data_IF_843479826274
#
_entry.id   IF_843479826274
#
_cell.length_a   1.000
_cell.length_b   1.000
_cell.length_c   1.000
_cell.angle_alpha   90.00
_cell.angle_beta   90.00
_cell.angle_gamma   90.00
#
_symmetry.space_group_name_H-M   'P 1'
#
loop_
_entity.id
_entity.type
_entity.pdbx_description
1 polymer ?
#
# COMPACT_ATOMS: atom_id res chain seq x y z
N UNK A 1 45.18 -3.78 49.42
CA UNK A 1 44.72 -2.85 48.19
C UNK A 1 44.29 -3.39 46.83
N UNK A 2 43.09 -4.01 45.96
CA UNK A 2 43.09 -4.96 45.05
C UNK A 2 42.65 -4.01 43.99
N UNK A 3 42.86 -3.39 43.12
CA UNK A 3 42.61 -2.24 41.65
C UNK A 3 42.13 -3.26 41.14
N UNK A 4 40.75 -2.92 40.51
CA UNK A 4 39.84 -3.68 39.61
C UNK A 4 39.68 -2.34 38.68
N UNK A 5 40.36 -3.23 37.76
CA UNK A 5 40.79 -2.56 36.33
C UNK A 5 38.96 -2.78 35.22
N UNK A 6 38.39 -1.84 35.42
CA UNK A 6 37.21 -2.23 34.78
C UNK A 6 37.39 -2.21 33.30
N UNK A 7 38.09 -2.75 32.42
CA UNK A 7 37.53 -2.80 31.16
C UNK A 7 36.33 -2.47 30.23
N UNK A 8 36.21 -1.23 29.84
CA UNK A 8 35.45 -0.46 29.12
C UNK A 8 35.60 -1.12 27.61
N UNK A 9 35.00 -1.98 27.56
CA UNK A 9 34.66 -2.43 25.68
C UNK A 9 34.08 -1.43 25.16
N UNK A 10 34.63 -0.49 24.48
CA UNK A 10 34.01 0.54 23.15
C UNK A 10 33.53 -0.39 22.56
N UNK A 11 32.49 -0.62 22.33
CA UNK A 11 31.57 -1.57 20.73
C UNK A 11 31.86 -0.31 19.63
N UNK A 12 32.71 -0.29 19.28
CA UNK A 12 33.51 0.09 17.70
C UNK A 12 32.04 0.06 16.62
N UNK A 13 30.84 0.66 16.65
CA UNK A 13 30.20 0.96 15.92
C UNK A 13 30.82 0.59 14.55
N UNK A 14 30.12 -0.17 14.01
CA UNK A 14 30.71 -0.89 12.57
C UNK A 14 30.82 0.56 11.56
N UNK A 15 32.02 0.42 10.91
CA UNK A 15 31.84 1.63 9.66
C UNK A 15 31.13 1.81 8.79
N UNK A 16 30.24 3.03 8.17
CA UNK A 16 29.24 2.54 7.25
C UNK A 16 29.11 1.82 6.34
N UNK A 17 28.98 1.06 5.96
CA UNK A 17 29.14 -0.15 4.38
C UNK A 17 29.45 0.66 3.44
N UNK A 18 29.80 -0.15 2.65
CA UNK A 18 30.18 -0.37 1.30
C UNK A 18 28.50 0.81 0.89
N UNK A 19 28.29 1.84 0.00
CA UNK A 19 26.84 1.96 -0.51
C UNK A 19 26.40 0.95 -1.41
N UNK A 20 27.12 0.95 -2.23
CA UNK A 20 26.58 -0.59 -3.27
C UNK A 20 26.46 -1.31 -2.63
N UNK A 21 27.28 -1.87 -1.67
CA UNK A 21 26.84 -3.48 -1.27
C UNK A 21 25.65 -3.06 -0.63
N UNK A 22 25.28 -2.03 -0.06
CA UNK A 22 23.97 -2.24 0.51
C UNK A 22 22.80 -2.25 -0.60
N UNK A 23 23.36 -1.43 -1.50
CA UNK A 23 22.51 -1.10 -2.85
C UNK A 23 21.66 -2.56 -3.45
N UNK A 24 23.21 -3.31 -3.53
CA UNK A 24 22.69 -4.98 -4.26
C UNK A 24 22.05 -5.96 -3.40
N UNK A 25 21.95 -5.62 -1.94
CA UNK A 25 21.32 -6.22 -1.06
C UNK A 25 20.18 -5.75 -1.06
N UNK A 26 19.46 -4.49 -1.17
CA UNK A 26 18.06 -4.19 -1.55
C UNK A 26 17.99 -4.80 -2.91
N UNK A 27 18.34 -4.80 -3.87
CA UNK A 27 18.14 -5.14 -4.98
C UNK A 27 17.81 -6.93 -4.78
N UNK A 28 18.79 -7.27 -4.10
CA UNK A 28 18.48 -9.06 -3.98
C UNK A 28 17.26 -9.17 -3.45
N UNK A 29 17.00 -8.94 -2.39
CA UNK A 29 15.34 -8.49 -1.42
C UNK A 29 14.20 -8.01 -2.25
N UNK A 30 14.31 -7.62 -3.20
CA UNK A 30 13.05 -6.95 -4.48
C UNK A 30 13.32 -7.66 -5.20
N UNK A 31 14.12 -8.41 -5.61
CA UNK A 31 13.87 -9.64 -6.76
C UNK A 31 13.58 -10.95 -5.86
N UNK A 32 13.82 -11.32 -4.51
CA UNK A 32 13.25 -12.29 -3.66
C UNK A 32 11.92 -12.11 -3.43
N UNK A 33 11.13 -10.37 -3.06
CA UNK A 33 10.09 -9.99 -2.88
C UNK A 33 9.40 -10.69 -4.41
N UNK A 34 9.68 -10.39 -5.56
CA UNK A 34 9.11 -10.22 -6.99
C UNK A 34 8.60 -11.90 -7.16
N UNK A 35 9.71 -12.44 -6.99
CA UNK A 35 9.70 -14.00 -7.13
C UNK A 35 8.73 -14.95 -6.33
N UNK A 36 8.19 -14.52 -5.24
CA UNK A 36 7.54 -15.30 -4.06
C UNK A 36 6.55 -14.48 -3.70
N UNK A 37 6.03 -12.93 -3.79
CA UNK A 37 4.72 -12.55 -3.22
C UNK A 37 3.55 -12.81 -4.40
N UNK A 38 3.53 -13.54 -5.86
CA UNK A 38 2.42 -13.72 -6.70
C UNK A 38 2.32 -14.95 -6.02
N UNK A 39 2.93 -15.92 -4.60
CA UNK A 39 3.00 -17.04 -4.64
C UNK A 39 2.46 -17.05 -3.41
N UNK A 40 2.00 -15.93 -2.85
CA UNK A 40 1.55 -15.81 -1.04
C UNK A 40 0.46 -15.03 -0.93
N UNK A 41 -0.23 -15.51 0.10
CA UNK A 41 -1.30 -14.77 0.47
C UNK A 41 -1.63 -14.15 1.80
N UNK A 42 -2.42 -12.69 2.28
CA UNK A 42 -2.59 -12.98 3.61
C UNK A 42 -3.63 -12.61 4.01
N UNK A 43 -4.25 -11.87 5.33
CA UNK A 43 -5.40 -10.86 5.27
C UNK A 43 -4.79 -9.41 5.58
N UNK A 44 -5.90 -8.54 4.99
CA UNK A 44 -5.18 -7.22 5.08
C UNK A 44 -6.48 -6.74 5.82
N UNK A 45 -6.12 -5.69 6.68
CA UNK A 45 -7.16 -4.32 7.15
C UNK A 45 -6.95 -3.58 7.00
N UNK A 46 -7.04 -2.78 6.58
CA UNK A 46 -7.88 -1.19 6.08
C UNK A 46 -8.71 -0.40 6.87
N UNK A 47 -8.15 0.27 7.74
CA UNK A 47 -8.49 1.75 7.88
C UNK A 47 -8.75 2.98 7.26
N UNK A 48 -9.18 3.49 6.93
CA UNK A 48 -9.49 4.86 6.11
C UNK A 48 -9.85 5.79 7.15
N UNK A 49 -9.42 7.08 7.23
CA UNK A 49 -9.81 8.11 8.02
C UNK A 49 -9.95 9.46 7.10
N UNK A 50 -11.05 9.86 6.64
CA UNK A 50 -11.22 10.56 5.57
C UNK A 50 -11.83 12.14 5.91
N UNK A 51 -11.81 13.14 5.28
CA UNK A 51 -12.25 14.12 5.50
C UNK A 51 -13.55 14.75 4.27
N UNK A 52 -14.26 14.12 5.06
CA UNK A 52 -15.51 14.01 3.66
C UNK A 52 -16.26 15.36 3.82
N UNK A 53 -16.74 15.88 2.77
CA UNK A 53 -17.48 17.28 2.20
C UNK A 53 -18.87 17.05 3.39
N UNK A 54 -19.59 17.65 3.79
CA UNK A 54 -20.64 17.63 4.35
C UNK A 54 -21.81 17.37 3.07
N UNK A 55 -22.57 16.47 3.30
CA UNK A 55 -23.80 16.38 2.73
C UNK A 55 -24.70 17.84 2.37
N UNK A 56 -24.50 18.88 1.65
CA UNK A 56 -25.80 19.75 1.56
C UNK A 56 -27.03 19.27 1.83
N UNK A 57 -27.34 19.57 2.78
CA UNK A 57 -29.18 19.82 3.27
C UNK A 57 -29.44 21.36 2.60
N UNK A 58 -30.02 20.94 1.64
CA UNK A 58 -30.57 22.62 0.80
C UNK A 58 -32.10 22.66 1.59
N UNK A 59 -32.33 23.43 2.03
CA UNK A 59 -34.21 23.76 2.59
C UNK A 59 -34.50 24.14 1.33
N UNK A 60 -35.31 23.43 0.55
CA UNK A 60 -36.25 23.84 -0.10
C UNK A 60 -37.10 25.02 -0.39
N UNK A 61 -37.27 25.71 0.60
CA UNK A 61 -37.84 27.10 0.94
C UNK A 61 -36.92 28.04 0.89
N UNK A 62 -37.05 29.19 -0.09
CA UNK A 62 -37.07 30.72 -0.07
C UNK A 62 -35.75 31.32 -0.22
N UNK A 63 -35.92 32.16 -0.71
CA UNK A 63 -34.72 33.58 -1.68
C UNK A 63 -33.46 33.32 -0.68
N UNK A 64 -33.42 33.14 0.48
CA UNK A 64 -32.59 32.95 1.88
C UNK A 64 -31.64 32.10 1.27
N UNK A 65 -31.52 30.79 1.16
CA UNK A 65 -30.92 30.13 0.52
C UNK A 65 -29.76 30.02 -0.13
N UNK A 66 -29.31 31.36 -0.47
CA UNK A 66 -28.10 31.35 -1.39
C UNK A 66 -27.14 31.94 -0.15
N UNK A 67 -27.04 31.97 0.83
CA UNK A 67 -26.25 32.17 1.76
C UNK A 67 -25.84 31.43 3.09
N UNK A 68 -26.35 30.20 2.75
CA UNK A 68 -26.01 29.18 3.63
C UNK A 68 -24.91 28.51 3.57
N UNK A 69 -24.10 29.06 4.56
CA UNK A 69 -23.03 28.27 4.88
C UNK A 69 -22.69 27.21 4.59
N UNK A 70 -21.69 26.51 4.25
CA UNK A 70 -21.32 24.99 4.27
C UNK A 70 -21.14 24.66 5.02
N UNK A 71 -22.07 23.49 5.84
CA UNK A 71 -21.46 22.74 7.27
C UNK A 71 -20.03 22.46 7.06
N UNK A 72 -19.13 22.63 8.26
CA UNK A 72 -17.96 21.52 8.20
C UNK A 72 -17.70 20.31 7.75
N UNK A 73 -16.25 20.45 7.17
CA UNK A 73 -16.20 18.96 6.57
C UNK A 73 -15.90 17.59 7.90
N UNK A 74 -16.35 16.65 7.58
CA UNK A 74 -16.41 15.94 8.75
C UNK A 74 -15.93 14.69 8.20
N UNK A 75 -15.10 13.63 9.57
CA UNK A 75 -14.11 13.10 9.76
C UNK A 75 -14.91 11.63 9.26
N UNK A 76 -14.80 11.00 8.62
CA UNK A 76 -15.24 9.77 8.52
C UNK A 76 -14.16 8.19 8.27
N UNK A 77 -15.01 7.61 9.04
CA UNK A 77 -13.85 6.31 9.64
C UNK A 77 -14.58 5.30 8.57
N UNK A 78 -13.93 4.45 7.91
CA UNK A 78 -13.71 2.83 7.45
C UNK A 78 -12.85 2.31 7.44
N UNK A 79 -13.84 0.77 7.96
CA UNK A 79 -13.02 -0.47 8.35
C UNK A 79 -12.82 -0.87 7.26
N UNK A 80 -11.77 -1.80 6.38
CA UNK A 80 -12.41 -3.07 5.26
C UNK A 80 -11.17 -4.15 5.94
N UNK A 81 -11.76 -5.14 5.70
CA UNK A 81 -11.26 -6.49 5.61
C UNK A 81 -10.72 -7.37 4.42
N UNK A 82 -9.79 -7.79 3.72
CA UNK A 82 -9.70 -8.27 2.46
C UNK A 82 -8.65 -9.64 2.38
N UNK A 83 -9.16 -10.39 1.80
CA UNK A 83 -7.70 -11.48 1.92
C UNK A 83 -7.04 -10.26 0.39
N UNK A 84 -5.77 -10.62 0.62
CA UNK A 84 -4.94 -9.97 -0.03
C UNK A 84 -3.48 -10.53 -0.55
N UNK A 85 -3.20 -10.51 -1.94
CA UNK A 85 -2.25 -10.74 -2.57
C UNK A 85 -1.49 -9.78 -3.60
N UNK A 86 -0.63 -10.90 -4.55
CA UNK A 86 0.07 -9.94 -5.49
C UNK A 86 -0.03 -10.43 -6.84
N UNK A 87 -0.28 -9.89 -8.00
CA UNK A 87 -0.47 -10.60 -9.28
C UNK A 87 0.07 -9.62 -10.19
N UNK A 88 0.38 -10.19 -11.39
CA UNK A 88 1.11 -9.30 -12.06
C UNK A 88 0.33 -9.11 -13.37
N UNK A 89 0.09 -7.97 -14.07
CA UNK A 89 -0.82 -6.99 -15.10
C UNK A 89 0.12 -7.55 -16.36
N UNK A 90 0.02 -8.22 -17.18
CA UNK A 90 0.30 -8.76 -18.80
C UNK A 90 0.31 -7.64 -19.43
N UNK A 91 -0.69 -6.74 -19.68
CA UNK A 91 -1.27 -6.23 -20.54
C UNK A 91 -0.32 -4.18 -20.72
N UNK A 92 0.28 -4.67 -19.84
CA UNK A 92 1.44 -3.18 -18.99
C UNK A 92 2.37 -3.16 -20.46
N UNK A 93 3.02 -2.70 -20.86
CA UNK A 93 4.07 -2.70 -21.87
C UNK A 93 5.11 -3.25 -21.20
N UNK A 94 5.11 -3.50 -19.86
CA UNK A 94 6.04 -4.31 -18.94
C UNK A 94 5.32 -5.07 -17.85
N UNK A 95 5.53 -6.14 -17.53
CA UNK A 95 4.76 -6.68 -16.47
C UNK A 95 4.82 -5.83 -15.11
N UNK A 96 3.74 -5.33 -14.52
CA UNK A 96 4.44 -5.05 -13.68
C UNK A 96 3.38 -5.73 -12.56
N UNK A 97 4.00 -5.97 -11.05
CA UNK A 97 2.99 -6.74 -10.08
C UNK A 97 2.26 -5.34 -9.11
N UNK A 98 0.47 -5.98 -9.21
CA UNK A 98 0.16 -5.13 -8.54
C UNK A 98 -0.87 -5.48 -7.38
N UNK A 99 -0.93 -4.99 -6.12
CA UNK A 99 -1.72 -5.33 -5.57
C UNK A 99 -3.33 -6.03 -5.73
N UNK A 100 -3.60 -7.06 -5.17
CA UNK A 100 -5.02 -7.49 -5.37
C UNK A 100 -5.94 -7.75 -4.24
N UNK A 101 -6.85 -7.21 -4.09
CA UNK A 101 -7.68 -7.63 -2.68
C UNK A 101 -9.59 -8.49 -3.10
N UNK A 102 -9.78 -8.95 -2.43
CA UNK A 102 -11.11 -9.61 -1.89
C UNK A 102 -11.25 -9.20 -0.81
N UNK A 103 -12.56 -8.30 -0.68
CA UNK A 103 -13.13 -7.49 0.50
C UNK A 103 -13.98 -8.66 1.04
N UNK A 104 -13.91 -9.16 2.63
CA UNK A 104 -14.38 -9.78 3.37
C UNK A 104 -15.69 -9.44 3.98
N UNK A 105 -15.51 -8.03 4.77
CA UNK A 105 -15.75 -6.93 5.26
C UNK A 105 -15.86 -6.02 5.21
N UNK A 106 -16.95 -4.92 5.12
CA UNK A 106 -16.91 -3.05 5.35
C UNK A 106 -17.42 -2.67 6.48
N UNK A 107 -16.40 -2.10 7.13
CA UNK A 107 -17.62 -1.69 9.17
C UNK A 107 -17.82 -2.58 9.87
N UNK A 108 -17.91 -4.24 9.68
CA UNK A 108 -18.20 -5.00 10.28
C UNK A 108 -18.85 -5.48 9.87
N UNK A 109 -19.58 -5.20 8.83
CA UNK A 109 -20.61 -6.12 7.62
C UNK A 109 -20.16 -7.53 6.61
N UNK A 110 -20.37 -8.22 6.46
CA UNK A 110 -19.60 -8.95 6.06
C UNK A 110 -20.51 -9.03 4.58
N UNK A 111 -19.29 -9.15 3.30
CA UNK A 111 -18.98 -9.17 1.84
C UNK A 111 -19.63 -10.70 1.50
N UNK A 112 -18.60 -11.29 1.97
CA UNK A 112 -18.46 -12.53 1.67
C UNK A 112 -17.51 -13.54 2.63
N UNK A 113 -17.67 -14.50 2.47
CA UNK A 113 -16.86 -15.62 3.78
C UNK A 113 -15.51 -15.42 3.17
N UNK A 114 -14.35 -15.83 4.05
CA UNK A 114 -12.90 -15.36 3.75
C UNK A 114 -12.55 -16.68 2.87
N UNK A 115 -12.81 -17.85 2.53
CA UNK A 115 -13.33 -18.54 1.86
C UNK A 115 -13.19 -18.62 0.34
N UNK A 116 -14.16 -18.06 -0.18
CA UNK A 116 -14.93 -17.48 -1.11
C UNK A 116 -13.63 -16.52 -1.55
N UNK A 117 -13.67 -15.84 -0.33
CA UNK A 117 -12.51 -14.13 -1.05
C UNK A 117 -11.39 -14.82 -1.02
N UNK A 118 -10.75 -15.85 -0.95
CA UNK A 118 -9.53 -16.81 -1.15
C UNK A 118 -9.21 -17.10 -2.31
N UNK A 119 -10.50 -18.26 -2.35
CA UNK A 119 -10.55 -18.58 -3.94
C UNK A 119 -10.69 -17.47 -4.82
N UNK A 120 -11.72 -16.86 -4.70
CA UNK A 120 -11.56 -15.41 -6.07
C UNK A 120 -10.52 -14.68 -6.13
N UNK A 121 -9.49 -14.50 -5.33
CA UNK A 121 -8.09 -13.78 -5.27
C UNK A 121 -7.19 -15.18 -5.72
N UNK A 122 -7.06 -16.40 -5.51
CA UNK A 122 -6.66 -17.71 -5.94
C UNK A 122 -6.62 -17.05 -7.46
N UNK A 123 -7.78 -17.38 -8.03
CA UNK A 123 -7.98 -17.50 -9.37
C UNK A 123 -7.39 -15.75 -10.28
N UNK A 124 -7.90 -14.96 -9.77
CA UNK A 124 -7.40 -13.72 -9.92
C UNK A 124 -5.61 -13.72 -10.61
N UNK A 125 -4.80 -14.02 -9.30
CA UNK A 125 -3.67 -13.84 -9.05
C UNK A 125 -3.19 -15.17 -10.22
N UNK A 126 -3.66 -16.37 -10.68
CA UNK A 126 -3.37 -17.45 -11.50
C UNK A 126 -4.17 -17.06 -12.93
N UNK A 127 -4.63 -16.01 -12.86
CA UNK A 127 -5.59 -16.36 -14.02
C UNK A 127 -4.53 -15.64 -15.42
N UNK A 128 -5.14 -15.97 -16.63
CA UNK A 128 -3.91 -15.75 -17.68
C UNK A 128 -4.56 -14.07 -18.34
N UNK A 129 -6.03 -13.97 -18.04
CA UNK A 129 -6.32 -12.71 -18.57
C UNK A 129 -6.74 -11.91 -17.46
N UNK A 130 -6.13 -10.70 -17.47
CA UNK A 130 -5.90 -8.67 -16.58
C UNK A 130 -7.34 -8.55 -16.60
N UNK A 131 -8.44 -8.37 -17.45
CA UNK A 131 -9.78 -8.25 -16.99
C UNK A 131 -9.80 -8.58 -15.77
N UNK A 132 -9.63 -9.95 -15.27
CA UNK A 132 -9.88 -10.37 -13.62
C UNK A 132 -9.82 -9.49 -12.59
N UNK A 133 -7.93 -9.27 -13.00
CA UNK A 133 -7.51 -8.15 -11.72
C UNK A 133 -7.87 -6.81 -11.69
N UNK A 134 -8.56 -6.30 -13.42
CA UNK A 134 -8.49 -5.14 -13.69
C UNK A 134 -10.37 -5.21 -12.58
N UNK A 135 -11.05 -5.99 -12.70
CA UNK A 135 -12.26 -6.06 -12.54
C UNK A 135 -12.17 -5.89 -10.23
N UNK A 136 -11.16 -6.92 -9.97
CA UNK A 136 -10.73 -7.11 -8.80
C UNK A 136 -10.39 -5.58 -8.18
N UNK A 137 -9.50 -4.74 -8.93
CA UNK A 137 -9.00 -3.47 -8.42
C UNK A 137 -10.43 -2.14 -8.47
N UNK A 138 -11.02 -2.67 -9.34
CA UNK A 138 -12.24 -1.89 -9.68
C UNK A 138 -13.55 -1.90 -8.39
N UNK A 139 -13.86 -3.31 -7.50
CA UNK A 139 -14.66 -4.02 -7.24
C UNK A 139 -14.09 -3.69 -5.46
N UNK A 140 -12.85 -3.43 -5.11
CA UNK A 140 -12.10 -2.73 -4.11
C UNK A 140 -12.08 -0.91 -4.04
N UNK A 141 -12.02 -0.27 -5.55
CA UNK A 141 -12.43 1.00 -5.29
C UNK A 141 -14.13 1.27 -5.08
N UNK A 142 -15.21 0.82 -5.10
CA UNK A 142 -16.42 0.66 -5.15
C UNK A 142 -16.74 0.37 -3.79
N UNK A 143 -16.05 0.60 -2.66
CA UNK A 143 -16.53 0.71 -1.42
C UNK A 143 -16.14 1.55 -0.44
N UNK A 144 -16.36 2.68 -1.33
CA UNK A 144 -16.80 4.52 -0.60
C UNK A 144 -15.34 4.48 0.14
N UNK A 145 -14.25 4.10 -0.56
CA UNK A 145 -12.85 4.77 -0.53
C UNK A 145 -13.03 5.95 -0.92
N UNK A 146 -11.90 6.80 -0.37
CA UNK A 146 -11.14 8.14 -1.07
C UNK A 146 -9.57 7.95 -0.91
N UNK A 147 -9.14 8.45 -2.12
CA UNK A 147 -7.58 8.80 -2.30
C UNK A 147 -7.21 7.12 -1.84
N UNK A 148 -7.40 6.01 -2.56
CA UNK A 148 -6.82 4.54 -2.29
C UNK A 148 -5.45 4.86 -2.89
N UNK A 149 -4.74 4.56 -1.55
CA UNK A 149 -3.18 3.75 -2.16
C UNK A 149 -2.95 2.58 -2.46
N UNK A 150 -2.66 2.25 -3.01
CA UNK A 150 -2.31 1.14 -4.01
C UNK A 150 -0.77 0.50 -4.44
N UNK A 151 -0.16 -0.40 -4.38
CA UNK A 151 1.13 -0.84 -4.40
C UNK A 151 1.80 -0.37 -3.32
N UNK A 152 1.82 0.29 -2.32
CA UNK A 152 3.16 0.54 -1.27
C UNK A 152 3.14 -0.69 -0.56
N UNK A 153 2.48 -1.96 -0.30
CA UNK A 153 3.00 -2.82 0.76
C UNK A 153 4.21 -3.66 -0.12
N UNK A 154 4.36 -3.62 -1.44
CA UNK A 154 5.39 -4.00 -2.38
C UNK A 154 6.45 -2.76 -3.00
N UNK A 155 6.46 -1.55 -1.99
CA UNK A 155 7.83 -0.97 -2.77
C UNK A 155 8.36 -0.48 -2.93
N UNK A 156 8.80 -2.08 -1.62
CA UNK A 156 10.67 -2.61 -1.75
C UNK A 156 10.94 -3.04 -3.76
N UNK A 157 9.98 -3.06 -4.35
CA UNK A 157 9.93 -3.51 -5.58
C UNK A 157 10.62 -2.19 -6.74
N UNK A 158 10.80 -1.25 -6.12
CA UNK A 158 11.31 0.18 -6.67
C UNK A 158 12.52 0.24 -6.62
N UNK A 159 12.86 -0.66 -5.63
CA UNK A 159 14.71 -1.04 -5.13
C UNK A 159 15.07 -2.29 -6.06
N UNK A 160 14.84 -2.25 -6.82
CA UNK A 160 15.10 -3.84 -8.16
C UNK A 160 16.46 -3.73 -8.95
N UNK A 161 17.09 -3.99 -9.24
CA UNK A 161 18.27 -3.40 -10.12
C UNK A 161 17.90 -2.29 -10.96
N UNK A 162 17.02 -2.84 -11.81
CA UNK A 162 16.44 -1.80 -12.65
C UNK A 162 15.48 -0.59 -12.32
N UNK A 163 15.03 -0.30 -10.91
CA UNK A 163 14.45 0.79 -10.37
C UNK A 163 15.81 1.08 -9.96
N UNK A 164 16.58 0.97 -9.30
CA UNK A 164 17.72 1.73 -9.02
C UNK A 164 18.66 2.40 -9.78
N UNK A 165 18.39 2.11 -11.10
CA UNK A 165 19.03 3.00 -12.12
C UNK A 165 18.60 4.15 -12.50
N UNK A 166 17.54 4.10 -12.55
CA UNK A 166 16.52 5.83 -12.29
C UNK A 166 16.76 6.38 -10.72
N UNK A 167 17.59 5.93 -9.80
CA UNK A 167 17.32 6.72 -8.23
C UNK A 167 18.74 7.03 -8.34
N UNK A 168 18.62 8.18 -7.45
CA UNK A 168 20.05 9.07 -6.77
C UNK A 168 19.71 8.55 -5.24
N UNK A 169 20.93 7.49 -4.99
CA UNK A 169 20.60 6.94 -3.38
C UNK A 169 22.30 7.46 -2.76
N UNK A 170 22.04 7.98 -1.65
CA UNK A 170 22.93 8.84 -0.59
C UNK A 170 22.80 8.17 0.67
N UNK A 171 24.00 8.04 1.73
CA UNK A 171 23.90 7.75 2.66
C UNK A 171 23.60 9.11 3.82
N UNK A 172 22.51 8.92 4.33
CA UNK A 172 22.01 10.20 4.99
C UNK A 172 21.94 10.10 6.24
N UNK A 173 22.55 9.35 7.07
CA UNK A 173 23.04 9.08 8.68
C UNK A 173 22.92 7.65 9.37
N UNK A 174 22.74 7.48 10.65
CA UNK A 174 21.89 6.71 11.63
C UNK A 174 21.33 7.06 12.39
N UNK A 175 20.06 6.10 12.71
CA UNK A 175 18.98 5.86 13.45
C UNK A 175 18.70 4.72 14.40
N UNK A 176 17.78 5.06 15.50
CA UNK A 176 17.34 3.44 15.73
C UNK A 176 16.00 3.29 15.63
N UNK A 177 15.34 2.15 15.54
CA UNK A 177 13.85 1.64 15.18
C UNK A 177 13.92 0.49 16.69
N UNK A 178 13.09 0.68 17.60
CA UNK A 178 12.79 0.03 18.79
C UNK A 178 14.68 -0.51 19.36
N UNK A 179 14.76 -1.95 18.73
CA UNK A 179 16.15 -2.16 19.75
C UNK A 179 17.01 -1.98 18.24
N UNK A 180 16.51 -2.41 16.66
CA UNK A 180 17.47 -2.31 15.53
C UNK A 180 18.13 -0.51 15.49
N UNK A 181 19.43 -0.86 15.46
CA UNK A 181 20.72 0.20 14.50
C UNK A 181 20.68 0.44 13.45
N UNK A 182 20.17 1.20 12.72
CA UNK A 182 19.66 1.40 11.61
C UNK A 182 20.87 2.61 10.60
N UNK A 183 20.89 2.21 9.60
CA UNK A 183 21.02 3.15 8.30
C UNK A 183 20.40 3.97 7.71
N UNK A 184 20.12 5.21 7.25
CA UNK A 184 19.70 5.65 6.47
C UNK A 184 19.92 6.22 5.19
N UNK A 185 19.01 5.83 4.38
CA UNK A 185 19.77 5.86 2.75
C UNK A 185 18.63 6.72 2.14
N UNK A 186 19.05 8.15 1.93
CA UNK A 186 18.09 8.89 1.76
C UNK A 186 18.09 8.75 -0.15
N UNK A 187 16.94 8.92 -0.61
CA UNK A 187 16.54 8.46 -2.25
C UNK A 187 15.96 9.30 -3.02
N UNK A 188 15.79 9.49 -4.51
CA UNK A 188 15.25 10.22 -5.08
C UNK A 188 14.78 9.84 -6.80
N UNK A 189 13.93 9.37 -6.89
CA UNK A 189 13.91 9.36 -8.26
C UNK A 189 13.90 10.28 -9.30
N UNK A 190 15.12 9.89 -10.13
CA UNK A 190 15.02 10.98 -11.53
C UNK A 190 14.18 11.08 -12.84
N UNK A 191 13.03 10.20 -12.83
CA UNK A 191 11.91 10.26 -14.06
C UNK A 191 11.22 9.55 -13.17
N UNK A 192 9.86 9.39 -13.89
CA UNK A 192 8.33 9.04 -13.18
C UNK A 192 8.44 8.14 -13.98
N UNK A 193 8.77 7.28 -14.99
CA UNK A 193 8.93 6.20 -15.82
C UNK A 193 8.95 5.16 -14.89
N UNK A 194 10.12 5.10 -13.65
CA UNK A 194 9.76 3.76 -12.62
C UNK A 194 8.92 4.21 -11.37
N UNK A 195 8.14 5.41 -11.52
CA UNK A 195 7.51 5.88 -10.26
C UNK A 195 6.24 4.76 -9.95
N UNK A 196 5.54 5.20 -8.91
CA UNK A 196 4.02 4.36 -8.53
C UNK A 196 3.19 4.58 -9.29
N UNK A 197 2.32 4.09 -9.67
CA UNK A 197 1.34 4.15 -10.39
C UNK A 197 0.37 4.40 -9.68
N UNK A 198 -0.38 5.35 -9.76
CA UNK A 198 -1.36 6.27 -8.81
C UNK A 198 -2.71 6.88 -9.99
N UNK A 199 -3.76 5.76 -8.66
CA UNK A 199 -5.37 5.95 -9.72
C UNK A 199 -5.73 7.35 -9.42
N UNK A 200 -5.75 8.12 -10.73
CA UNK A 200 -7.12 9.24 -10.47
C UNK A 200 -7.88 9.07 -10.94
N UNK A 201 -9.24 8.54 -10.65
CA UNK A 201 -10.34 8.31 -11.02
C UNK A 201 -9.96 7.27 -11.91
N UNK A 202 -9.96 7.39 -13.70
CA UNK A 202 -9.99 6.90 -14.29
C UNK A 202 -8.37 6.63 -15.64
N UNK A 203 -8.44 7.56 -14.90
CA UNK A 203 -6.62 8.14 -15.53
C UNK A 203 -5.32 7.57 -14.25
N UNK A 204 -4.51 6.49 -15.08
CA UNK A 204 -3.36 6.39 -14.34
C UNK A 204 -2.12 7.13 -14.72
N UNK A 205 -1.37 7.71 -13.43
CA UNK A 205 -0.40 8.47 -13.52
C UNK A 205 0.93 7.73 -12.83
N UNK A 206 1.85 8.10 -13.43
CA UNK A 206 3.10 7.75 -12.68
C UNK A 206 3.61 8.94 -11.58
N UNK A 207 3.98 9.29 -10.81
CA UNK A 207 4.70 10.19 -9.90
C UNK A 207 6.24 9.47 -9.20
N UNK A 208 6.80 10.74 -9.55
CA UNK A 208 8.16 10.45 -9.35
C UNK A 208 8.31 10.09 -7.62
N UNK A 209 9.05 9.81 -6.79
CA UNK A 209 9.42 9.42 -5.64
C UNK A 209 10.23 9.60 -5.12
N UNK A 210 10.62 10.54 -3.93
CA UNK A 210 11.57 10.77 -2.88
C UNK A 210 11.52 10.12 -1.33
N UNK A 211 12.35 9.80 -0.70
CA UNK A 211 11.83 9.27 0.66
C UNK A 211 13.69 8.67 1.23
N UNK A 212 13.47 8.01 2.11
CA UNK A 212 14.48 7.28 2.99
C UNK A 212 14.28 5.66 3.32
N UNK A 213 14.84 5.03 2.92
CA UNK A 213 15.53 3.31 3.35
C UNK A 213 16.16 3.50 4.51
N UNK A 214 15.24 3.00 5.39
CA UNK A 214 15.90 2.61 6.94
C UNK A 214 16.31 0.92 6.99
N UNK A 215 17.95 0.43 6.61
CA UNK A 215 18.07 -0.60 6.94
C UNK A 215 19.34 -1.21 8.51
N UNK A 216 18.57 -2.31 8.41
CA UNK A 216 19.22 -2.43 9.91
C UNK A 216 20.60 -2.85 9.85
N UNK A 217 21.17 -2.78 11.00
CA UNK A 217 23.22 -2.57 10.82
C UNK A 217 23.77 -4.28 10.64
N UNK A 218 22.57 -4.95 11.33
CA UNK A 218 23.02 -6.23 11.79
C UNK A 218 23.07 -7.30 10.43
N UNK A 219 22.28 -6.95 9.46
CA UNK A 219 21.98 -8.06 8.51
C UNK A 219 21.83 -7.39 7.10
N UNK A 220 21.58 -6.16 6.94
CA UNK A 220 21.46 -5.06 6.01
C UNK A 220 20.13 -5.32 4.92
N UNK A 221 19.08 -5.70 5.87
CA UNK A 221 17.60 -5.78 5.66
C UNK A 221 16.99 -4.69 5.54
N UNK A 222 16.27 -4.34 4.86
CA UNK A 222 15.65 -2.92 4.91
C UNK A 222 14.38 -3.02 5.73
N UNK A 223 13.88 -2.37 6.82
CA UNK A 223 13.10 -2.55 7.66
C UNK A 223 12.01 -1.80 7.58
N UNK A 224 12.27 -0.54 7.12
CA UNK A 224 11.23 0.84 6.78
C UNK A 224 11.53 1.14 5.69
N UNK A 225 10.78 1.78 4.60
CA UNK A 225 10.52 2.70 3.55
C UNK A 225 9.65 3.96 4.10
N UNK A 226 10.38 5.05 3.91
CA UNK A 226 9.59 6.55 4.11
C UNK A 226 9.52 6.79 2.54
N UNK A 227 8.13 7.28 2.20
CA UNK A 227 8.05 7.53 1.00
C UNK A 227 7.29 8.90 0.16
N UNK A 228 7.42 9.88 -0.14
CA UNK A 228 6.61 10.68 -0.40
C UNK A 228 7.08 11.48 -1.97
N UNK A 229 5.71 11.65 -2.75
CA UNK A 229 5.74 11.54 -4.20
C UNK A 229 6.01 13.78 -4.44
N UNK A 230 6.69 13.96 -5.27
CA UNK A 230 7.27 14.95 -5.51
C UNK A 230 5.60 16.02 -5.61
N UNK A 231 5.66 17.16 -4.82
CA UNK A 231 4.18 18.22 -4.92
C UNK A 231 4.18 18.48 -6.14
N UNK A 232 2.81 18.32 -6.37
CA UNK A 232 1.83 18.24 -7.74
C UNK A 232 0.94 19.57 -7.73
N UNK A 233 0.65 20.43 -8.51
CA UNK A 233 -0.77 21.14 -8.56
C UNK A 233 -1.83 20.38 -9.40
N UNK A 234 -3.12 19.97 -8.55
CA UNK A 234 -3.83 19.17 -8.98
C UNK A 234 -5.29 19.88 -8.87
N UNK A 235 -6.23 19.38 -9.57
CA UNK A 235 -7.51 20.23 -9.66
C UNK A 235 -8.27 19.21 -8.17
N UNK A 236 -8.17 19.91 -7.31
CA UNK A 236 -8.70 19.39 -6.03
C UNK A 236 -10.47 18.99 -5.79
N UNK A 237 -11.29 19.56 -7.19
CA UNK A 237 -12.23 19.26 -7.40
C UNK A 237 -13.04 17.60 -8.11
N UNK A 238 -11.73 17.00 -8.35
CA UNK A 238 -12.45 15.79 -9.16
C UNK A 238 -12.71 14.80 -7.74
N UNK A 239 -11.65 15.45 -6.52
CA UNK A 239 -12.39 13.94 -5.14
C UNK A 239 -13.73 14.53 -4.66
N UNK A 240 -14.32 15.96 -4.68
CA UNK A 240 -15.55 16.89 -4.43
C UNK A 240 -16.95 16.12 -5.18
N UNK A 241 -16.51 16.18 -6.89
CA UNK A 241 -17.54 15.99 -8.11
C UNK A 241 -17.96 14.44 -8.40
N UNK A 242 -17.15 13.52 -7.67
CA UNK A 242 -17.40 12.15 -7.51
C UNK A 242 -18.52 12.04 -6.51
N UNK A 243 -18.76 12.79 -5.12
CA UNK A 243 -19.43 13.06 -4.09
C UNK A 243 -20.19 13.85 -4.39
N UNK A 244 -21.02 14.46 -4.85
CA UNK A 244 -21.55 15.60 -5.25
C UNK A 244 -22.21 15.73 -6.46
N UNK A 245 -23.05 15.97 -6.70
CA UNK A 245 -23.68 16.83 -8.32
C UNK A 245 -23.64 18.57 -8.31
N UNK A 246 -23.19 18.67 -7.06
CA UNK A 246 -23.23 20.64 -6.95
C UNK A 246 -21.51 20.80 -6.51
N UNK A 247 -20.86 20.42 -7.55
CA UNK A 247 -19.15 20.87 -6.97
C UNK A 247 -18.89 22.18 -6.91
N UNK A 248 -18.61 22.87 -5.97
CA UNK A 248 -17.99 24.13 -5.61
C UNK A 248 -16.91 24.22 -6.95
N UNK A 249 -16.92 25.86 -7.20
CA UNK A 249 -15.79 25.85 -8.59
C UNK A 249 -14.77 25.45 -8.47
N UNK A 250 -14.08 25.07 -9.68
CA UNK A 250 -12.47 24.34 -9.49
C UNK A 250 -11.66 25.06 -9.01
N UNK A 251 -11.00 24.15 -7.93
CA UNK A 251 -10.07 24.77 -7.42
C UNK A 251 -8.91 23.96 -7.49
N UNK A 252 -7.36 24.65 -7.51
CA UNK A 252 -6.23 23.72 -7.74
C UNK A 252 -5.75 23.74 -6.19
N UNK A 253 -5.30 23.05 -6.16
CA UNK A 253 -4.09 22.78 -4.82
C UNK A 253 -2.99 21.91 -4.90
N UNK A 254 -1.82 21.82 -4.12
CA UNK A 254 -0.60 21.79 -4.07
C UNK A 254 -1.12 20.50 -3.31
N UNK A 255 -0.53 18.54 -3.88
CA UNK A 255 -0.94 17.51 -3.79
C UNK A 255 0.23 16.69 -3.75
N UNK A 256 0.00 16.01 -2.12
CA UNK A 256 1.56 15.17 -1.75
C UNK A 256 0.54 14.09 -1.19
N UNK A 257 1.39 12.71 -1.53
CA UNK A 257 1.57 11.54 -0.75
C UNK A 257 2.36 11.11 -0.02
N UNK A 258 2.18 10.98 1.30
CA UNK A 258 3.20 10.32 1.83
C UNK A 258 3.01 8.82 2.97
N UNK A 259 4.13 8.08 2.26
CA UNK A 259 3.63 6.66 3.08
C UNK A 259 5.05 6.16 3.87
N UNK A 260 4.67 5.64 4.99
CA UNK A 260 5.42 4.21 5.69
C UNK A 260 5.04 3.03 5.29
N UNK A 261 6.21 2.33 4.98
CA UNK A 261 6.24 0.73 4.90
C UNK A 261 6.77 0.43 5.95
N UNK A 262 6.64 -0.83 6.75
CA UNK A 262 7.19 -1.50 7.55
C UNK A 262 7.53 -2.89 7.27
N UNK A 263 8.59 -3.56 7.10
CA UNK A 263 8.99 -4.81 6.54
C UNK A 263 8.88 -5.46 7.54
N UNK A 264 9.01 -6.87 7.50
CA UNK A 264 9.42 -8.07 8.58
C UNK A 264 10.04 -9.24 7.37
N UNK A 265 11.11 -9.95 7.93
CA UNK A 265 11.11 -11.15 7.12
C UNK A 265 9.82 -12.48 7.51
N UNK A 266 9.22 -13.21 6.81
CA UNK A 266 8.32 -14.21 6.99
C UNK A 266 9.31 -15.43 7.21
N UNK A 267 8.18 -16.03 7.51
CA UNK A 267 8.18 -17.46 8.01
C UNK A 267 8.76 -18.06 6.45
N UNK A 268 8.32 -17.52 5.55
CA UNK A 268 9.04 -18.21 4.04
C UNK A 268 10.02 -17.34 3.46
N UNK A 269 10.95 -16.77 4.07
CA UNK A 269 12.42 -15.93 3.96
C UNK A 269 12.42 -14.71 3.39
N UNK A 270 11.20 -14.28 2.71
CA UNK A 270 11.21 -13.31 1.95
C UNK A 270 10.74 -11.96 3.19
N UNK A 271 10.81 -10.63 2.21
CA UNK A 271 10.46 -9.25 3.38
C UNK A 271 9.06 -9.08 2.82
N UNK A 272 8.32 -9.18 4.10
CA UNK A 272 6.45 -8.82 3.85
C UNK A 272 6.19 -7.43 4.49
N UNK A 273 5.29 -6.72 3.69
CA UNK A 273 5.15 -5.61 4.75
C UNK A 273 4.29 -6.21 6.17
N UNK A 274 4.32 -5.36 7.20
CA UNK A 274 3.14 -5.31 8.45
C UNK A 274 2.61 -4.44 8.86
N UNK A 275 3.26 -2.93 8.33
CA UNK A 275 2.23 -1.79 8.28
C UNK A 275 2.50 -1.36 6.85
N UNK A 276 1.23 -0.22 6.45
CA UNK A 276 1.64 0.62 5.56
C UNK A 276 0.56 2.09 6.70
N UNK A 277 1.48 2.82 6.25
CA UNK A 277 0.44 4.32 7.08
C UNK A 277 0.96 5.30 5.39
N UNK A 278 -0.56 5.34 4.88
CA UNK A 278 -0.25 6.65 3.89
C UNK A 278 -1.47 7.43 4.33
N UNK A 279 -0.56 8.70 3.66
CA UNK A 279 -1.41 10.00 3.72
C UNK A 279 -1.41 11.26 2.46
N UNK A 280 -2.43 11.24 1.96
CA UNK A 280 -2.69 12.12 1.07
C UNK A 280 -3.25 13.74 1.71
N UNK A 281 -2.17 14.84 1.54
CA UNK A 281 -2.68 15.79 1.70
C UNK A 281 -2.30 16.94 0.14
N UNK A 282 -3.33 17.61 0.83
CA UNK A 282 -3.64 19.14 0.19
C UNK A 282 -3.21 20.15 0.67
N UNK A 283 -2.57 21.02 0.19
CA UNK A 283 -1.79 22.44 0.70
C UNK A 283 -1.45 22.30 2.18
N UNK A 284 -0.81 21.11 2.36
CA UNK A 284 -0.57 20.78 3.83
C UNK A 284 -1.02 20.58 4.34
N UNK A 285 -2.66 20.18 4.50
CA UNK A 285 -3.71 19.78 5.15
C UNK A 285 -3.75 17.95 5.06
N UNK A 286 -3.83 17.33 5.61
CA UNK A 286 -4.29 15.98 5.92
C UNK A 286 -5.52 15.48 5.47
N UNK A 287 -6.06 15.30 4.11
CA UNK A 287 -7.08 15.31 4.10
C UNK A 287 -7.28 13.58 4.09
N UNK A 288 -6.92 12.55 3.73
CA UNK A 288 -7.12 11.21 3.89
C UNK A 288 -5.93 10.31 4.91
N UNK A 289 -6.33 9.19 5.55
CA UNK A 289 -4.97 8.74 6.10
C UNK A 289 -5.72 7.24 6.25
N UNK A 290 -4.81 6.38 5.38
CA UNK A 290 -5.24 4.77 5.44
C UNK A 290 -3.63 3.85 6.04
N UNK A 291 -4.39 3.14 6.89
CA UNK A 291 -3.62 2.51 7.65
C UNK A 291 -3.50 1.12 7.44
N UNK A 292 -2.84 0.15 6.77
CA UNK A 292 -2.94 -0.99 6.40
C UNK A 292 -2.63 -2.01 7.86
N UNK A 293 -3.17 -2.97 7.93
CA UNK A 293 -1.98 -3.78 8.75
C UNK A 293 -2.24 -5.25 8.34
N UNK A 294 -1.41 -6.35 8.38
CA UNK A 294 -1.01 -7.58 7.14
C UNK A 294 -0.86 -8.40 8.66
N UNK A 295 -1.78 -9.24 8.18
CA UNK A 295 -1.24 -10.69 9.17
C UNK A 295 -0.28 -11.72 8.49
N UNK A 296 0.12 -12.52 8.85
CA UNK A 296 1.61 -13.35 9.13
C UNK A 296 1.26 -13.89 7.44
N UNK A 297 1.90 -13.75 6.29
CA UNK A 297 2.08 -14.42 5.05
C UNK A 297 1.78 -15.37 5.41
N UNK A 298 0.90 -16.30 4.23
CA UNK A 298 0.91 -17.50 3.84
C UNK A 298 0.84 -18.12 2.23
N UNK A 299 2.06 -19.21 2.32
CA UNK A 299 1.90 -19.54 0.77
C UNK A 299 0.74 -20.10 0.09
N UNK A 300 0.25 -20.13 -1.06
CA UNK A 300 -0.67 -20.90 -1.74
C UNK A 300 -0.36 -22.06 -1.53
N UNK A 301 -0.96 -23.31 -1.15
CA UNK A 301 -0.22 -24.52 -0.92
C UNK A 301 -1.27 -24.73 -2.30
N UNK A 302 -0.40 -25.74 -2.41
CA UNK A 302 -1.01 -26.08 -4.03
C UNK A 302 -2.38 -27.45 -3.64
N UNK A 303 -2.12 -28.20 -2.73
CA UNK A 303 -3.16 -28.70 -1.48
C UNK A 303 -4.15 -28.20 -0.97
N UNK A 304 -4.81 -27.15 -1.17
CA UNK A 304 -5.96 -26.84 -1.35
C UNK A 304 -7.13 -27.45 -2.13
N UNK A 305 -6.94 -28.85 -2.20
CA UNK A 305 -8.03 -29.93 -2.33
C UNK A 305 -9.34 -29.04 -2.23
N UNK A 306 -10.00 -28.31 -3.03
CA UNK A 306 -11.48 -28.14 -3.32
C UNK A 306 -12.12 -29.80 -3.31
N UNK A 307 -12.03 -29.95 -2.41
CA UNK A 307 -12.96 -30.95 -2.18
C UNK A 307 -14.36 -30.54 -2.47
N UNK A 308 -14.74 -30.23 -3.73
CA UNK A 308 -16.25 -30.51 -4.08
C UNK A 308 -16.99 -31.10 -3.52
N UNK A 309 -17.71 -31.21 -2.40
CA UNK A 309 -18.42 -32.24 -2.23
C UNK A 309 -19.66 -32.23 -3.29
N UNK A 310 -19.66 -33.23 -3.86
CA UNK A 310 -20.68 -33.59 -4.75
C UNK A 310 -22.03 -33.50 -4.52
N UNK A 311 -22.87 -32.44 -4.91
CA UNK A 311 -24.36 -32.12 -4.60
C UNK A 311 -24.49 -33.07 -4.61
N UNK A 312 -25.69 -33.56 -3.57
CA UNK A 312 -26.20 -35.03 -4.22
C UNK A 312 -27.37 -34.97 -5.16
N UNK A 313 -26.92 -35.78 -5.98
CA UNK A 313 -27.87 -36.48 -7.57
C UNK A 313 -29.31 -35.91 -6.81
N UNK A 314 -30.21 -35.35 -7.75
CA UNK A 314 -31.79 -35.18 -7.79
C UNK A 314 -32.74 -36.01 -7.66
N UNK A 315 -31.92 -37.56 -7.72
CA UNK A 315 -32.45 -38.98 -8.11
C UNK A 315 -32.66 -39.34 -6.74
N UNK A 316 -32.27 -39.05 -5.27
CA UNK A 316 -32.38 -39.57 -4.04
C UNK A 316 -33.74 -39.48 -3.28
N UNK A 317 -34.59 -38.37 -4.01
CA UNK A 317 -36.18 -38.19 -3.35
C UNK A 317 -37.42 -38.90 -4.31
N UNK A 318 -37.21 -40.55 -4.02
CA UNK A 318 -38.53 -41.61 -4.43
C UNK A 318 -37.98 -42.87 -3.83
N UNK A 319 -38.73 -42.86 -3.04
CA UNK A 319 -39.31 -43.77 -2.51
C UNK A 319 -40.01 -43.23 -0.81
#
# INVERSE_FOLDING_TARGET
MLLLAAFLAFVQDPAPPNLPDLLNRLAEEAEILQQNAPKSLTQETLEQRALMPSTRFRPRIGRNAVNAQLPPPRLVVRQIVSEYSVGALKDAAEPTLTELRQVISVDGRNVQSPERARHSLSLGVTSPDDRVRKRMLEDFARHGLVDIATDYGIMLLAFSKRGLGNMRVTFAGEDQIGADAVWILAFEQTSSDGGMLQFVGNQASRRALQGQILVRKSDSLPVRIQVSTKPAEESVNDIFKKLSRDAPPPRTGITRDEATIDYVRSAHGFLTPVSVIHRHLVDGNLITENLYRYEPFKRFSADADIKFTELPTPDAIKK
#
